data_IF_558991216504
#
_entry.id   IF_558991216504
#
_cell.length_a   1.000
_cell.length_b   1.000
_cell.length_c   1.000
_cell.angle_alpha   90.00
_cell.angle_beta   90.00
_cell.angle_gamma   90.00
#
_symmetry.space_group_name_H-M   'P 1'
#
loop_
_entity.id
_entity.type
_entity.pdbx_description
1 polymer ?
2 non-polymer ?
3 non-polymer ?
4 non-polymer ?
5 water ?
#
# COMPACT_ATOMS: atom_id res chain seq x y z
N UNK A 11 -10.63 -16.98 21.06
CA UNK A 11 -11.12 -15.72 20.55
C UNK A 11 -10.03 -14.77 20.02
N UNK A 12 -10.37 -14.23 18.88
CA UNK A 12 -9.55 -13.31 18.17
C UNK A 12 -10.39 -12.06 17.99
N UNK A 13 -9.78 -10.91 18.26
CA UNK A 13 -10.47 -9.65 18.21
C UNK A 13 -10.96 -9.31 16.81
N UNK A 14 -12.04 -8.57 16.77
CA UNK A 14 -12.72 -8.21 15.57
C UNK A 14 -11.97 -7.28 14.65
N UNK A 15 -11.42 -6.22 15.21
CA UNK A 15 -10.68 -5.22 14.44
C UNK A 15 -9.26 -5.70 14.19
N UNK A 16 -8.78 -5.52 12.97
CA UNK A 16 -7.40 -5.86 12.66
C UNK A 16 -6.38 -5.06 13.48
N UNK A 17 -6.72 -3.85 13.93
CA UNK A 17 -5.81 -3.07 14.76
C UNK A 17 -5.74 -3.50 16.23
N UNK A 18 -6.57 -4.47 16.61
CA UNK A 18 -6.53 -5.08 17.95
C UNK A 18 -5.77 -6.40 18.04
N UNK A 19 -5.18 -6.83 16.94
CA UNK A 19 -4.46 -8.09 16.94
C UNK A 19 -3.21 -8.03 16.07
N UNK A 20 -2.17 -8.73 16.47
CA UNK A 20 -0.97 -8.76 15.65
C UNK A 20 -1.21 -9.58 14.38
N UNK A 21 -0.77 -9.07 13.25
CA UNK A 21 -0.77 -9.85 12.02
C UNK A 21 0.65 -9.87 11.48
N UNK A 22 1.33 -11.02 11.59
CA UNK A 22 2.71 -11.09 11.17
C UNK A 22 2.87 -11.18 9.66
N UNK A 23 4.11 -10.99 9.22
CA UNK A 23 4.46 -11.01 7.80
C UNK A 23 4.19 -12.35 7.15
N UNK A 24 4.57 -13.40 7.86
CA UNK A 24 4.45 -14.76 7.35
C UNK A 24 3.42 -15.51 8.18
N UNK A 25 2.67 -16.38 7.51
CA UNK A 25 1.57 -17.09 8.18
C UNK A 25 1.31 -18.45 7.56
N UNK A 26 0.28 -19.13 8.04
CA UNK A 26 0.06 -20.55 7.71
C UNK A 26 -1.06 -20.86 6.75
N UNK A 27 -1.65 -19.83 6.15
CA UNK A 27 -2.88 -19.93 5.37
C UNK A 27 -2.83 -19.13 4.07
N UNK A 28 -1.67 -19.18 3.43
CA UNK A 28 -1.41 -18.33 2.26
C UNK A 28 -2.29 -18.70 1.06
N UNK A 29 -2.58 -19.98 0.87
CA UNK A 29 -3.44 -20.41 -0.25
C UNK A 29 -4.83 -19.86 -0.07
N UNK A 30 -5.33 -19.97 1.16
CA UNK A 30 -6.71 -19.56 1.46
C UNK A 30 -6.85 -18.05 1.40
N UNK A 31 -5.90 -17.33 1.99
CA UNK A 31 -5.94 -15.86 1.96
C UNK A 31 -5.78 -15.33 0.53
N UNK A 32 -4.92 -15.96 -0.27
CA UNK A 32 -4.74 -15.53 -1.67
C UNK A 32 -6.04 -15.65 -2.44
N UNK A 33 -6.77 -16.76 -2.24
CA UNK A 33 -8.01 -16.98 -2.97
C UNK A 33 -9.08 -15.94 -2.59
N UNK A 34 -9.21 -15.67 -1.30
CA UNK A 34 -10.15 -14.66 -0.83
C UNK A 34 -9.80 -13.25 -1.33
N UNK A 35 -8.50 -12.98 -1.42
CA UNK A 35 -8.03 -11.69 -1.93
C UNK A 35 -8.23 -11.49 -3.43
N UNK A 36 -8.22 -12.58 -4.19
CA UNK A 36 -8.64 -12.52 -5.61
C UNK A 36 -10.09 -12.09 -5.69
N UNK A 37 -10.97 -12.71 -4.89
CA UNK A 37 -12.36 -12.29 -4.88
C UNK A 37 -12.55 -10.85 -4.38
N UNK A 38 -11.73 -10.41 -3.44
CA UNK A 38 -11.81 -9.03 -2.94
C UNK A 38 -11.44 -8.06 -4.05
N UNK A 39 -10.36 -8.38 -4.75
CA UNK A 39 -9.83 -7.52 -5.80
C UNK A 39 -10.84 -7.41 -6.94
N UNK A 40 -11.39 -8.56 -7.35
CA UNK A 40 -12.43 -8.60 -8.39
C UNK A 40 -13.67 -7.79 -8.02
N UNK A 41 -14.08 -7.89 -6.77
CA UNK A 41 -15.16 -7.04 -6.26
C UNK A 41 -14.84 -5.54 -6.43
N UNK A 42 -13.64 -5.13 -6.06
CA UNK A 42 -13.19 -3.74 -6.23
C UNK A 42 -13.22 -3.28 -7.69
N UNK A 43 -12.88 -4.20 -8.59
CA UNK A 43 -12.92 -3.90 -10.03
C UNK A 43 -14.33 -3.65 -10.52
N UNK A 44 -15.32 -4.25 -9.86
CA UNK A 44 -16.71 -4.03 -10.24
C UNK A 44 -17.39 -2.93 -9.41
N UNK A 45 -16.61 -2.18 -8.65
CA UNK A 45 -17.14 -1.11 -7.80
C UNK A 45 -17.93 -1.60 -6.59
N UNK A 46 -17.72 -2.87 -6.19
CA UNK A 46 -18.47 -3.50 -5.09
C UNK A 46 -17.65 -3.41 -3.81
N UNK A 47 -17.62 -2.21 -3.23
CA UNK A 47 -16.72 -1.86 -2.13
C UNK A 47 -17.00 -2.59 -0.82
N UNK A 48 -18.27 -2.87 -0.55
CA UNK A 48 -18.68 -3.64 0.62
C UNK A 48 -18.14 -5.04 0.55
N UNK A 49 -18.34 -5.67 -0.62
CA UNK A 49 -17.88 -7.03 -0.86
C UNK A 49 -16.35 -7.13 -0.83
N UNK A 50 -15.65 -6.12 -1.37
CA UNK A 50 -14.19 -6.03 -1.24
C UNK A 50 -13.77 -6.08 0.23
N UNK A 51 -14.35 -5.22 1.04
CA UNK A 51 -13.98 -5.13 2.46
C UNK A 51 -14.26 -6.43 3.20
N UNK A 52 -15.39 -7.05 2.89
CA UNK A 52 -15.78 -8.31 3.50
C UNK A 52 -14.79 -9.44 3.21
N UNK A 53 -14.39 -9.60 1.95
CA UNK A 53 -13.38 -10.60 1.60
C UNK A 53 -12.03 -10.26 2.19
N UNK A 54 -11.65 -8.99 2.17
CA UNK A 54 -10.37 -8.56 2.75
C UNK A 54 -10.27 -8.87 4.25
N UNK A 55 -11.34 -8.57 4.97
CA UNK A 55 -11.42 -8.88 6.40
C UNK A 55 -11.29 -10.36 6.72
N UNK A 56 -12.00 -11.19 5.96
CA UNK A 56 -11.91 -12.65 6.12
C UNK A 56 -10.47 -13.13 5.84
N UNK A 57 -9.84 -12.63 4.77
CA UNK A 57 -8.48 -13.07 4.49
C UNK A 57 -7.57 -12.65 5.64
N UNK A 58 -7.80 -11.47 6.20
CA UNK A 58 -6.98 -10.93 7.28
C UNK A 58 -7.06 -11.80 8.54
N UNK A 59 -8.26 -12.32 8.80
CA UNK A 59 -8.45 -13.25 9.92
C UNK A 59 -7.54 -14.47 9.77
N UNK A 60 -7.51 -15.06 8.57
CA UNK A 60 -6.65 -16.21 8.33
C UNK A 60 -5.18 -15.89 8.55
N UNK A 61 -4.77 -14.66 8.24
CA UNK A 61 -3.37 -14.28 8.40
C UNK A 61 -2.95 -14.22 9.86
N UNK A 62 -3.90 -13.95 10.74
CA UNK A 62 -3.67 -13.86 12.18
C UNK A 62 -3.77 -15.19 12.92
N UNK A 63 -4.19 -16.28 12.27
CA UNK A 63 -4.28 -17.58 12.94
C UNK A 63 -2.91 -18.18 13.17
N UNK A 64 -2.73 -18.89 14.32
CA UNK A 64 -1.43 -19.45 14.65
C UNK A 64 -1.13 -20.77 13.95
N UNK A 65 -2.13 -21.38 13.31
CA UNK A 65 -1.98 -22.70 12.70
C UNK A 65 -2.67 -22.74 11.35
N UNK A 66 -2.29 -23.71 10.49
CA UNK A 66 -3.01 -23.84 9.24
C UNK A 66 -4.44 -24.31 9.47
N UNK A 67 -5.36 -23.83 8.63
CA UNK A 67 -6.72 -24.38 8.53
C UNK A 67 -6.70 -25.61 7.61
N UNK A 68 -6.84 -26.78 8.23
CA UNK A 68 -6.83 -28.07 7.54
C UNK A 68 -8.25 -28.64 7.36
N UNK A 69 -9.15 -28.30 8.30
CA UNK A 69 -10.57 -28.75 8.22
C UNK A 69 -11.52 -27.56 8.49
N UNK A 70 -12.74 -27.64 7.99
CA UNK A 70 -13.68 -26.51 8.12
C UNK A 70 -14.11 -26.24 9.55
N UNK A 71 -13.90 -27.25 10.39
CA UNK A 71 -14.22 -27.10 11.80
C UNK A 71 -13.42 -26.02 12.49
N UNK A 72 -12.18 -25.71 12.01
CA UNK A 72 -11.34 -24.68 12.51
C UNK A 72 -11.85 -23.23 12.29
N UNK A 73 -12.83 -23.02 11.46
CA UNK A 73 -13.44 -21.70 11.28
C UNK A 73 -14.28 -21.18 12.48
N UNK A 74 -14.71 -22.11 13.32
CA UNK A 74 -15.58 -21.78 14.39
C UNK A 74 -15.05 -20.73 15.34
N UNK A 75 -15.94 -19.80 15.66
CA UNK A 75 -15.66 -18.73 16.58
C UNK A 75 -14.82 -17.61 16.03
N UNK A 76 -14.70 -17.55 14.71
CA UNK A 76 -13.92 -16.49 14.10
C UNK A 76 -14.81 -15.38 13.61
N UNK A 77 -14.41 -14.13 13.82
CA UNK A 77 -15.20 -13.03 13.29
C UNK A 77 -14.95 -12.84 11.79
N UNK A 78 -15.80 -12.09 11.17
CA UNK A 78 -15.64 -11.78 9.74
C UNK A 78 -15.55 -12.97 8.86
N UNK A 79 -16.28 -14.01 9.21
CA UNK A 79 -16.29 -15.21 8.37
C UNK A 79 -17.71 -15.63 8.06
N UNK A 80 -18.34 -14.87 7.17
CA UNK A 80 -19.68 -15.15 6.70
C UNK A 80 -19.77 -16.34 5.79
N UNK A 81 -20.98 -16.60 5.30
CA UNK A 81 -21.25 -17.78 4.49
C UNK A 81 -20.37 -17.88 3.24
N UNK A 82 -20.19 -16.77 2.53
CA UNK A 82 -19.53 -16.81 1.23
C UNK A 82 -18.05 -17.14 1.40
N UNK A 83 -17.37 -16.44 2.30
CA UNK A 83 -15.95 -16.69 2.54
C UNK A 83 -15.74 -18.14 3.04
N UNK A 84 -16.64 -18.61 3.90
CA UNK A 84 -16.59 -20.02 4.39
C UNK A 84 -16.72 -21.05 3.27
N UNK A 85 -17.64 -20.82 2.33
CA UNK A 85 -17.80 -21.71 1.18
C UNK A 85 -16.54 -21.80 0.33
N UNK A 86 -15.87 -20.66 0.16
CA UNK A 86 -14.67 -20.60 -0.63
C UNK A 86 -13.62 -21.48 0.04
N UNK A 87 -13.45 -21.31 1.34
CA UNK A 87 -12.47 -22.10 2.08
C UNK A 87 -12.87 -23.58 2.03
N UNK A 88 -14.16 -23.86 2.20
CA UNK A 88 -14.63 -25.25 2.17
C UNK A 88 -14.28 -25.97 0.86
N UNK A 89 -14.51 -25.30 -0.26
CA UNK A 89 -14.21 -25.88 -1.57
C UNK A 89 -12.72 -26.11 -1.77
N UNK A 90 -11.89 -25.17 -1.29
CA UNK A 90 -10.43 -25.33 -1.33
C UNK A 90 -9.93 -26.52 -0.49
N UNK A 91 -10.50 -26.69 0.71
CA UNK A 91 -10.15 -27.84 1.56
C UNK A 91 -10.59 -29.19 1.00
N UNK A 92 -11.81 -29.22 0.45
CA UNK A 92 -12.41 -30.47 -0.03
C UNK A 92 -11.96 -30.84 -1.43
N UNK A 93 -11.73 -29.85 -2.29
CA UNK A 93 -11.46 -30.10 -3.71
C UNK A 93 -10.12 -29.53 -4.25
N UNK A 94 -9.36 -28.83 -3.41
CA UNK A 94 -8.09 -28.23 -3.82
C UNK A 94 -8.20 -27.02 -4.73
N UNK A 95 -9.43 -26.62 -5.05
CA UNK A 95 -9.68 -25.53 -6.00
C UNK A 95 -11.08 -24.97 -5.73
N UNK A 96 -11.29 -23.68 -5.98
CA UNK A 96 -12.60 -23.05 -5.84
C UNK A 96 -13.06 -22.57 -7.21
N UNK A 97 -14.19 -23.09 -7.70
CA UNK A 97 -14.63 -22.81 -9.06
C UNK A 97 -14.82 -21.31 -9.32
N UNK A 98 -15.46 -20.63 -8.39
CA UNK A 98 -15.65 -19.18 -8.49
C UNK A 98 -14.30 -18.44 -8.66
N UNK A 99 -13.30 -18.80 -7.87
CA UNK A 99 -12.00 -18.16 -7.95
C UNK A 99 -11.36 -18.43 -9.32
N UNK A 100 -11.43 -19.68 -9.78
CA UNK A 100 -10.83 -20.03 -11.07
C UNK A 100 -11.53 -19.30 -12.21
N UNK A 101 -12.85 -19.13 -12.11
CA UNK A 101 -13.59 -18.41 -13.15
C UNK A 101 -13.14 -16.95 -13.21
N UNK A 102 -12.96 -16.32 -12.05
CA UNK A 102 -12.45 -14.94 -11.97
C UNK A 102 -11.05 -14.87 -12.59
N UNK A 103 -10.14 -15.78 -12.21
CA UNK A 103 -8.79 -15.82 -12.77
C UNK A 103 -8.73 -15.87 -14.28
N UNK A 104 -9.64 -16.66 -14.85
CA UNK A 104 -9.66 -16.87 -16.26
C UNK A 104 -10.45 -15.82 -17.04
N UNK A 105 -11.16 -14.97 -16.34
CA UNK A 105 -12.06 -14.02 -17.02
C UNK A 105 -11.30 -12.84 -17.63
N UNK A 106 -11.71 -12.46 -18.84
CA UNK A 106 -11.07 -11.38 -19.56
C UNK A 106 -11.20 -10.05 -18.80
N UNK A 107 -12.38 -9.85 -18.21
CA UNK A 107 -12.62 -8.64 -17.42
C UNK A 107 -11.59 -8.52 -16.30
N UNK A 108 -11.44 -9.58 -15.51
CA UNK A 108 -10.51 -9.52 -14.37
C UNK A 108 -9.06 -9.34 -14.86
N UNK A 109 -8.65 -10.16 -15.83
CA UNK A 109 -7.29 -10.09 -16.37
C UNK A 109 -6.97 -8.70 -16.91
N UNK A 110 -7.93 -8.09 -17.59
CA UNK A 110 -7.68 -6.77 -18.20
C UNK A 110 -7.67 -5.69 -17.14
N UNK A 111 -8.58 -5.78 -16.18
CA UNK A 111 -8.61 -4.79 -15.10
C UNK A 111 -7.32 -4.88 -14.26
N UNK A 112 -6.85 -6.11 -14.01
CA UNK A 112 -5.58 -6.29 -13.31
C UNK A 112 -4.44 -5.71 -14.14
N UNK A 113 -4.41 -6.00 -15.43
CA UNK A 113 -3.40 -5.45 -16.32
C UNK A 113 -3.35 -3.93 -16.25
N UNK A 114 -4.50 -3.31 -16.43
CA UNK A 114 -4.55 -1.85 -16.49
C UNK A 114 -4.30 -1.17 -15.15
N UNK A 115 -4.92 -1.68 -14.09
CA UNK A 115 -4.80 -1.01 -12.77
C UNK A 115 -3.38 -1.12 -12.22
N UNK A 116 -2.62 -2.10 -12.68
CA UNK A 116 -1.22 -2.27 -12.24
C UNK A 116 -0.31 -1.16 -12.77
N UNK A 117 -0.67 -0.56 -13.89
CA UNK A 117 0.17 0.44 -14.52
C UNK A 117 0.18 1.70 -13.64
N UNK A 118 1.37 2.29 -13.51
CA UNK A 118 1.53 3.56 -12.79
C UNK A 118 0.55 4.61 -13.27
N UNK A 119 -0.18 5.22 -12.32
CA UNK A 119 -1.15 6.27 -12.58
C UNK A 119 -2.53 5.87 -13.07
N UNK A 120 -2.81 4.57 -13.07
CA UNK A 120 -4.15 4.04 -13.48
C UNK A 120 -4.90 3.46 -12.28
N UNK A 121 -6.05 4.04 -11.98
CA UNK A 121 -6.97 3.46 -11.01
C UNK A 121 -8.09 2.64 -11.60
N UNK A 122 -8.98 2.15 -10.74
CA UNK A 122 -10.10 1.34 -11.17
C UNK A 122 -11.00 2.11 -12.15
N UNK A 123 -11.28 3.37 -11.87
CA UNK A 123 -12.23 4.09 -12.73
C UNK A 123 -11.70 4.24 -14.13
N UNK A 124 -10.42 4.56 -14.24
CA UNK A 124 -9.80 4.72 -15.55
C UNK A 124 -9.74 3.38 -16.28
N UNK A 125 -9.33 2.33 -15.55
CA UNK A 125 -9.19 1.00 -16.16
C UNK A 125 -10.56 0.51 -16.65
N UNK A 126 -11.58 0.75 -15.85
CA UNK A 126 -12.95 0.35 -16.24
C UNK A 126 -13.42 1.12 -17.47
N UNK A 127 -13.15 2.43 -17.49
CA UNK A 127 -13.47 3.22 -18.69
C UNK A 127 -12.80 2.65 -19.93
N UNK A 128 -11.51 2.36 -19.85
CA UNK A 128 -10.78 1.81 -20.97
C UNK A 128 -11.36 0.46 -21.40
N UNK A 129 -11.74 -0.36 -20.44
CA UNK A 129 -12.33 -1.67 -20.71
C UNK A 129 -13.63 -1.48 -21.50
N UNK A 130 -14.43 -0.56 -21.03
CA UNK A 130 -15.73 -0.34 -21.63
C UNK A 130 -15.61 0.16 -23.03
N UNK A 131 -14.55 0.90 -23.28
CA UNK A 131 -14.22 1.43 -24.61
C UNK A 131 -13.54 0.44 -25.55
N UNK A 132 -13.35 -0.80 -25.11
CA UNK A 132 -12.80 -1.85 -25.96
C UNK A 132 -11.29 -2.01 -25.93
N UNK A 133 -10.60 -1.34 -25.01
CA UNK A 133 -9.15 -1.51 -24.87
C UNK A 133 -8.87 -2.75 -24.01
N UNK A 134 -7.86 -3.53 -24.43
CA UNK A 134 -7.54 -4.81 -23.73
C UNK A 134 -6.08 -5.01 -23.42
N UNK A 135 -5.19 -4.52 -24.26
CA UNK A 135 -3.77 -4.77 -24.10
C UNK A 135 -2.97 -3.52 -23.91
N UNK A 136 -1.70 -3.70 -23.53
CA UNK A 136 -0.81 -2.59 -23.39
C UNK A 136 -0.56 -1.93 -24.76
N UNK A 137 -0.48 -2.72 -25.81
CA UNK A 137 -0.33 -2.15 -27.14
C UNK A 137 -1.55 -1.32 -27.54
N UNK A 138 -2.74 -1.74 -27.13
CA UNK A 138 -3.95 -0.96 -27.40
C UNK A 138 -3.81 0.42 -26.78
N UNK A 139 -3.29 0.50 -25.55
CA UNK A 139 -3.10 1.79 -24.91
C UNK A 139 -2.08 2.63 -25.66
N UNK A 140 -0.98 2.00 -26.10
CA UNK A 140 0.05 2.73 -26.83
C UNK A 140 -0.43 3.25 -28.17
N UNK A 141 -1.41 2.58 -28.75
CA UNK A 141 -2.04 3.06 -30.00
C UNK A 141 -2.93 4.26 -29.80
N UNK A 142 -3.28 4.59 -28.53
CA UNK A 142 -4.18 5.71 -28.22
C UNK A 142 -3.53 6.67 -27.22
N UNK A 143 -2.39 7.27 -27.61
CA UNK A 143 -1.69 8.06 -26.62
C UNK A 143 -2.44 9.27 -26.12
N UNK A 144 -3.39 9.79 -26.91
CA UNK A 144 -4.18 10.91 -26.47
C UNK A 144 -5.09 10.57 -25.27
N UNK A 145 -5.31 9.29 -25.01
CA UNK A 145 -6.09 8.81 -23.88
C UNK A 145 -5.30 8.74 -22.58
N UNK A 146 -3.99 8.97 -22.65
CA UNK A 146 -3.07 8.72 -21.53
C UNK A 146 -2.58 10.02 -20.92
N UNK A 147 -2.47 10.03 -19.59
CA UNK A 147 -1.76 11.11 -18.90
C UNK A 147 -0.25 10.91 -19.01
N UNK A 148 0.52 11.92 -18.67
CA UNK A 148 1.93 11.78 -18.77
C UNK A 148 2.45 10.69 -17.81
N UNK A 149 1.85 10.65 -16.67
CA UNK A 149 2.18 9.65 -15.69
C UNK A 149 1.95 8.23 -16.24
N UNK A 150 0.82 8.04 -16.88
CA UNK A 150 0.47 6.74 -17.49
C UNK A 150 1.40 6.40 -18.64
N UNK A 151 1.79 7.40 -19.43
CA UNK A 151 2.77 7.16 -20.50
C UNK A 151 4.10 6.66 -19.93
N UNK A 152 4.49 7.25 -18.81
CA UNK A 152 5.71 6.81 -18.14
C UNK A 152 5.55 5.39 -17.59
N UNK A 153 4.39 5.10 -17.03
CA UNK A 153 4.13 3.74 -16.52
C UNK A 153 4.18 2.73 -17.64
N UNK A 154 3.67 3.07 -18.82
CA UNK A 154 3.76 2.14 -19.94
C UNK A 154 5.17 1.96 -20.48
N UNK A 155 5.90 3.06 -20.57
CA UNK A 155 7.29 3.04 -21.01
C UNK A 155 8.13 2.09 -20.15
N UNK A 156 7.82 2.02 -18.86
CA UNK A 156 8.63 1.23 -17.93
C UNK A 156 7.88 0.06 -17.36
N UNK A 157 6.87 -0.44 -18.07
CA UNK A 157 5.98 -1.37 -17.41
C UNK A 157 6.64 -2.68 -17.00
N UNK A 158 7.59 -3.15 -17.76
CA UNK A 158 8.19 -4.45 -17.41
C UNK A 158 8.96 -4.33 -16.05
N UNK A 159 9.78 -3.32 -15.98
CA UNK A 159 10.51 -3.10 -14.71
C UNK A 159 9.55 -2.82 -13.58
N UNK A 160 8.52 -2.02 -13.83
CA UNK A 160 7.58 -1.70 -12.75
C UNK A 160 6.69 -2.87 -12.31
N UNK A 161 6.60 -3.95 -13.09
CA UNK A 161 5.89 -5.15 -12.63
C UNK A 161 6.88 -6.25 -12.20
N UNK A 162 8.14 -5.88 -12.05
CA UNK A 162 9.18 -6.76 -11.44
C UNK A 162 9.21 -6.39 -9.97
N UNK A 163 8.99 -7.36 -9.04
CA UNK A 163 9.01 -7.01 -7.62
C UNK A 163 10.25 -6.21 -7.22
N UNK A 164 10.03 -5.16 -6.44
CA UNK A 164 11.12 -4.40 -5.85
C UNK A 164 11.61 -5.22 -4.67
N UNK A 165 12.94 -5.30 -4.53
CA UNK A 165 13.61 -6.16 -3.56
C UNK A 165 14.20 -5.30 -2.45
N UNK A 166 14.43 -5.92 -1.30
CA UNK A 166 15.02 -5.19 -0.17
C UNK A 166 16.39 -4.56 -0.56
N UNK A 167 17.15 -5.25 -1.40
CA UNK A 167 18.43 -4.73 -1.85
C UNK A 167 18.28 -3.47 -2.68
N UNK A 168 17.20 -3.41 -3.47
CA UNK A 168 16.87 -2.21 -4.24
C UNK A 168 16.54 -1.09 -3.26
N UNK A 169 15.73 -1.42 -2.24
CA UNK A 169 15.34 -0.42 -1.25
C UNK A 169 16.56 0.16 -0.52
N UNK A 170 17.49 -0.70 -0.13
CA UNK A 170 18.67 -0.20 0.56
C UNK A 170 19.46 0.76 -0.34
N UNK A 171 19.62 0.43 -1.62
CA UNK A 171 20.34 1.30 -2.53
C UNK A 171 19.63 2.63 -2.69
N UNK A 172 18.31 2.57 -2.81
CA UNK A 172 17.51 3.79 -3.01
C UNK A 172 17.54 4.65 -1.77
N UNK A 173 17.46 4.03 -0.61
CA UNK A 173 17.51 4.79 0.64
C UNK A 173 18.85 5.53 0.76
N UNK A 174 19.95 4.89 0.35
CA UNK A 174 21.25 5.59 0.36
C UNK A 174 21.28 6.86 -0.50
N UNK A 175 20.82 6.79 -1.74
CA UNK A 175 20.86 7.98 -2.64
C UNK A 175 19.90 9.06 -2.12
N UNK A 176 18.76 8.63 -1.58
CA UNK A 176 17.79 9.62 -1.06
C UNK A 176 18.34 10.27 0.19
N UNK A 177 18.90 9.45 1.08
CA UNK A 177 19.55 10.02 2.29
C UNK A 177 20.71 10.96 1.96
N UNK A 178 21.52 10.61 0.97
CA UNK A 178 22.65 11.45 0.55
C UNK A 178 22.13 12.78 0.03
N UNK A 179 21.12 12.72 -0.84
CA UNK A 179 20.55 13.95 -1.40
C UNK A 179 19.91 14.83 -0.32
N UNK A 180 19.16 14.23 0.59
CA UNK A 180 18.51 14.97 1.69
C UNK A 180 19.57 15.61 2.58
N UNK A 181 20.58 14.82 2.96
CA UNK A 181 21.67 15.34 3.84
C UNK A 181 22.47 16.47 3.24
N UNK A 182 22.72 16.41 1.93
CA UNK A 182 23.43 17.46 1.24
C UNK A 182 22.59 18.73 1.07
N UNK A 183 21.28 18.58 0.91
CA UNK A 183 20.38 19.71 0.72
C UNK A 183 20.15 20.41 2.05
N UNK A 184 20.04 19.63 3.13
CA UNK A 184 19.73 20.17 4.43
C UNK A 184 20.24 19.29 5.56
N UNK A 185 21.43 19.62 6.13
CA UNK A 185 21.88 18.87 7.28
C UNK A 185 20.83 18.86 8.41
N UNK A 186 20.65 17.72 9.06
CA UNK A 186 19.61 17.59 10.08
C UNK A 186 18.31 17.00 9.57
N UNK A 187 18.01 17.13 8.28
CA UNK A 187 16.77 16.54 7.74
C UNK A 187 16.90 15.03 7.74
N UNK A 188 15.79 14.33 7.91
CA UNK A 188 15.80 12.88 8.03
C UNK A 188 14.91 12.24 6.98
N UNK A 189 15.23 10.97 6.71
CA UNK A 189 14.51 10.11 5.76
C UNK A 189 14.12 8.86 6.51
N UNK A 190 12.85 8.52 6.46
CA UNK A 190 12.35 7.31 7.10
C UNK A 190 11.67 6.41 6.05
N UNK A 191 12.12 5.18 5.96
CA UNK A 191 11.46 4.20 5.10
C UNK A 191 10.11 3.82 5.71
N UNK A 192 9.07 3.85 4.89
CA UNK A 192 7.70 3.55 5.33
C UNK A 192 7.13 2.44 4.45
N UNK A 193 5.81 2.38 4.31
CA UNK A 193 5.15 1.35 3.48
C UNK A 193 5.48 -0.07 3.91
N UNK A 194 5.30 -0.99 2.99
CA UNK A 194 5.42 -2.41 3.33
C UNK A 194 6.80 -2.82 3.74
N UNK A 195 7.84 -2.19 3.20
CA UNK A 195 9.20 -2.49 3.66
C UNK A 195 9.45 -2.19 5.14
N UNK A 196 8.83 -1.13 5.67
CA UNK A 196 8.92 -0.88 7.10
C UNK A 196 8.23 -1.98 7.91
N UNK A 197 7.19 -2.58 7.32
CA UNK A 197 6.50 -3.74 7.91
C UNK A 197 7.25 -5.08 7.79
N UNK A 198 8.44 -5.08 7.20
CA UNK A 198 9.27 -6.27 7.09
C UNK A 198 9.16 -6.99 5.79
N UNK A 199 8.34 -6.50 4.85
CA UNK A 199 8.19 -7.19 3.55
C UNK A 199 9.53 -7.35 2.82
N UNK A 200 9.68 -8.48 2.14
CA UNK A 200 10.90 -8.74 1.39
C UNK A 200 10.82 -8.17 0.00
N UNK A 201 9.61 -7.96 -0.50
CA UNK A 201 9.41 -7.35 -1.79
C UNK A 201 8.25 -6.36 -1.74
N UNK A 202 8.06 -5.67 -2.85
CA UNK A 202 7.03 -4.65 -2.97
C UNK A 202 6.85 -4.16 -4.38
N UNK A 203 5.91 -3.23 -4.55
CA UNK A 203 5.62 -2.61 -5.85
C UNK A 203 6.24 -1.25 -5.99
N UNK A 204 6.65 -0.67 -4.86
CA UNK A 204 7.26 0.67 -4.80
C UNK A 204 8.03 0.82 -3.50
N UNK A 205 8.64 2.00 -3.29
CA UNK A 205 9.37 2.28 -2.09
C UNK A 205 8.82 3.64 -1.63
N UNK A 206 8.49 3.71 -0.35
CA UNK A 206 7.89 4.88 0.29
C UNK A 206 8.84 5.49 1.31
N UNK A 207 9.12 6.80 1.18
CA UNK A 207 9.99 7.50 2.13
C UNK A 207 9.25 8.71 2.68
N UNK A 208 9.43 8.96 3.97
CA UNK A 208 8.87 10.13 4.64
C UNK A 208 10.04 11.00 5.12
N UNK A 209 10.01 12.27 4.72
CA UNK A 209 11.08 13.22 4.98
C UNK A 209 10.55 14.28 5.93
N UNK A 210 11.36 14.64 6.95
CA UNK A 210 11.04 15.77 7.81
C UNK A 210 12.30 16.43 8.36
N UNK A 211 12.14 17.44 9.21
CA UNK A 211 13.26 18.07 9.91
C UNK A 211 12.78 18.42 11.34
N UNK A 212 13.63 18.24 12.36
CA UNK A 212 13.16 18.44 13.74
C UNK A 212 12.66 19.87 14.10
N UNK A 213 13.13 20.89 13.40
CA UNK A 213 12.58 22.25 13.51
C UNK A 213 11.47 22.51 12.49
N UNK A 214 10.25 22.63 12.99
CA UNK A 214 9.06 22.92 12.17
C UNK A 214 9.30 24.11 11.22
N UNK A 215 9.10 23.88 9.92
CA UNK A 215 9.33 24.89 8.88
C UNK A 215 10.64 24.76 8.12
N UNK A 216 11.64 24.07 8.68
CA UNK A 216 12.94 23.91 8.03
C UNK A 216 12.82 22.93 6.85
N UNK A 217 11.72 22.18 6.81
CA UNK A 217 11.41 21.28 5.67
C UNK A 217 10.90 21.99 4.42
N UNK A 218 10.62 23.30 4.52
CA UNK A 218 10.07 24.05 3.40
C UNK A 218 11.08 24.15 2.28
N UNK A 219 10.64 23.81 1.06
CA UNK A 219 11.50 23.88 -0.13
C UNK A 219 12.58 22.82 -0.21
N UNK A 220 12.49 21.80 0.64
CA UNK A 220 13.53 20.80 0.71
C UNK A 220 13.36 19.84 -0.46
N UNK A 221 12.14 19.40 -0.69
CA UNK A 221 11.92 18.35 -1.70
C UNK A 221 12.42 18.73 -3.11
N UNK A 222 12.10 19.94 -3.61
CA UNK A 222 12.65 20.32 -4.92
C UNK A 222 14.18 20.32 -4.99
N UNK A 223 14.82 20.61 -3.87
CA UNK A 223 16.25 20.55 -3.80
C UNK A 223 16.78 19.15 -3.89
N UNK A 224 16.14 18.28 -3.15
CA UNK A 224 16.44 16.84 -3.19
C UNK A 224 16.28 16.30 -4.61
N UNK A 225 15.17 16.67 -5.25
CA UNK A 225 14.91 16.20 -6.61
C UNK A 225 15.91 16.73 -7.61
N UNK A 226 16.32 17.99 -7.46
CA UNK A 226 17.36 18.53 -8.35
C UNK A 226 18.64 17.70 -8.28
N UNK A 227 19.06 17.40 -7.05
CA UNK A 227 20.26 16.59 -6.80
C UNK A 227 20.13 15.20 -7.42
N UNK A 228 19.00 14.55 -7.21
CA UNK A 228 18.80 13.20 -7.79
C UNK A 228 18.76 13.23 -9.32
N UNK A 229 18.10 14.24 -9.87
CA UNK A 229 18.00 14.38 -11.33
C UNK A 229 19.39 14.60 -11.95
N UNK A 230 20.22 15.40 -11.29
CA UNK A 230 21.55 15.69 -11.80
C UNK A 230 22.50 14.49 -11.74
N UNK A 231 22.16 13.47 -10.93
CA UNK A 231 22.89 12.21 -10.92
C UNK A 231 22.37 11.19 -11.90
N UNK A 232 21.37 11.52 -12.71
CA UNK A 232 20.84 10.59 -13.68
C UNK A 232 19.91 9.57 -13.08
N UNK A 233 19.43 9.82 -11.87
CA UNK A 233 18.69 8.79 -11.14
C UNK A 233 17.18 8.87 -11.33
N UNK A 234 16.70 9.90 -12.02
CA UNK A 234 15.26 10.12 -12.14
C UNK A 234 14.81 9.93 -13.60
N UNK A 235 13.82 9.07 -13.79
CA UNK A 235 13.18 8.89 -15.09
C UNK A 235 11.90 9.69 -15.23
N UNK A 236 11.21 9.86 -14.13
CA UNK A 236 9.95 10.55 -14.11
C UNK A 236 9.76 11.14 -12.73
N UNK A 237 9.26 12.37 -12.66
CA UNK A 237 8.99 13.05 -11.44
C UNK A 237 7.74 13.94 -11.57
N UNK A 238 6.81 13.83 -10.66
CA UNK A 238 5.69 14.73 -10.65
C UNK A 238 5.66 15.24 -9.22
N UNK A 239 5.90 16.55 -9.08
CA UNK A 239 5.93 17.23 -7.80
C UNK A 239 4.56 17.86 -7.60
N UNK A 240 4.00 17.69 -6.42
CA UNK A 240 2.75 18.38 -6.08
C UNK A 240 2.81 18.97 -4.67
N UNK A 241 2.43 20.25 -4.59
CA UNK A 241 2.33 20.98 -3.32
C UNK A 241 1.16 20.47 -2.46
N UNK A 242 0.08 20.03 -3.12
CA UNK A 242 -1.07 19.38 -2.44
C UNK A 242 -1.56 18.18 -3.25
N UNK A 258 -2.66 16.23 1.05
CA UNK A 258 -2.20 17.58 1.30
C UNK A 258 -0.69 17.72 1.54
N UNK A 259 0.02 16.65 1.95
CA UNK A 259 1.48 16.76 2.14
C UNK A 259 2.12 17.02 0.78
N UNK A 260 3.20 17.77 0.79
CA UNK A 260 4.04 17.93 -0.37
C UNK A 260 4.58 16.54 -0.70
N UNK A 261 4.59 16.18 -1.97
CA UNK A 261 5.07 14.87 -2.38
C UNK A 261 5.58 14.86 -3.81
N UNK A 262 6.47 13.90 -4.10
CA UNK A 262 6.96 13.68 -5.43
C UNK A 262 6.71 12.22 -5.75
N UNK A 263 5.96 11.98 -6.83
CA UNK A 263 5.69 10.63 -7.34
C UNK A 263 6.75 10.39 -8.40
N UNK A 264 7.62 9.40 -8.20
CA UNK A 264 8.76 9.25 -9.06
C UNK A 264 8.90 7.86 -9.64
N UNK A 265 9.67 7.79 -10.72
CA UNK A 265 10.28 6.56 -11.18
C UNK A 265 11.79 6.83 -11.18
N UNK A 266 12.51 6.06 -10.38
CA UNK A 266 13.96 6.14 -10.33
C UNK A 266 14.59 5.17 -11.32
N UNK A 267 15.79 5.53 -11.80
CA UNK A 267 16.61 4.65 -12.63
C UNK A 267 17.66 4.09 -11.68
N UNK A 268 17.42 2.86 -11.21
CA UNK A 268 18.35 2.22 -10.24
C UNK A 268 19.45 1.50 -10.97
N UNK A 269 20.72 1.89 -10.79
CA UNK A 269 21.79 1.17 -11.43
C UNK A 269 21.93 -0.15 -10.75
N UNK A 270 22.21 -1.06 -11.59
CA UNK A 270 22.49 -2.54 -11.14
C UNK A 270 23.81 -3.11 -11.79
N UNK A 271 24.30 -4.25 -11.47
CA UNK A 271 25.55 -4.63 -12.08
C UNK A 271 25.21 -4.95 -13.57
N UNK A 272 25.79 -4.20 -14.49
CA UNK A 272 25.63 -4.29 -15.94
C UNK A 272 24.30 -3.89 -16.57
N UNK A 273 23.54 -3.15 -15.80
CA UNK A 273 22.17 -2.84 -16.15
C UNK A 273 21.56 -1.77 -15.32
N UNK A 274 20.24 -1.63 -15.43
CA UNK A 274 19.51 -0.70 -14.56
C UNK A 274 18.03 -1.12 -14.56
N UNK A 275 17.34 -0.68 -13.56
CA UNK A 275 15.93 -0.91 -13.55
C UNK A 275 15.14 0.24 -13.00
N UNK A 276 14.01 0.46 -13.61
CA UNK A 276 13.12 1.45 -13.14
C UNK A 276 12.39 1.00 -11.90
N UNK A 277 12.28 1.89 -10.92
CA UNK A 277 11.60 1.58 -9.66
C UNK A 277 10.77 2.77 -9.23
N UNK A 278 9.51 2.51 -8.90
CA UNK A 278 8.62 3.53 -8.31
C UNK A 278 9.01 3.90 -6.90
N UNK A 279 9.11 5.21 -6.65
CA UNK A 279 9.44 5.73 -5.33
C UNK A 279 8.54 6.93 -5.06
N UNK A 280 7.92 6.95 -3.89
CA UNK A 280 7.15 8.09 -3.43
C UNK A 280 7.94 8.79 -2.32
N UNK A 281 8.10 10.10 -2.45
CA UNK A 281 8.74 10.90 -1.42
C UNK A 281 7.71 11.85 -0.88
N UNK A 282 7.53 11.82 0.43
CA UNK A 282 6.47 12.56 1.11
C UNK A 282 7.18 13.43 2.13
N UNK A 283 6.86 14.72 2.18
CA UNK A 283 7.40 15.60 3.22
C UNK A 283 6.30 15.90 4.22
N UNK A 284 6.57 15.69 5.51
CA UNK A 284 5.64 16.11 6.57
C UNK A 284 6.33 17.02 7.56
N UNK A 285 5.62 18.07 8.02
CA UNK A 285 6.19 18.86 9.13
C UNK A 285 6.25 18.00 10.38
N UNK A 286 7.29 18.20 11.18
CA UNK A 286 7.56 17.28 12.28
C UNK A 286 6.40 17.12 13.25
N UNK A 287 5.60 18.16 13.45
CA UNK A 287 4.40 18.03 14.28
C UNK A 287 3.41 16.94 13.80
N UNK A 288 3.35 16.70 12.49
CA UNK A 288 2.46 15.71 11.90
C UNK A 288 3.14 14.38 11.60
N UNK A 289 4.45 14.30 11.82
CA UNK A 289 5.24 13.13 11.42
C UNK A 289 4.69 11.81 11.97
N UNK A 290 4.34 11.74 13.28
CA UNK A 290 3.86 10.45 13.81
C UNK A 290 2.59 9.95 13.11
N UNK A 291 1.69 10.89 12.78
CA UNK A 291 0.47 10.58 12.03
C UNK A 291 0.77 10.15 10.61
N UNK A 292 1.77 10.80 10.00
CA UNK A 292 2.14 10.49 8.64
C UNK A 292 2.81 9.12 8.58
N UNK A 293 3.70 8.85 9.54
CA UNK A 293 4.40 7.57 9.59
C UNK A 293 3.38 6.45 9.82
N UNK A 294 2.45 6.68 10.73
CA UNK A 294 1.43 5.63 11.01
C UNK A 294 0.59 5.33 9.76
N UNK A 295 0.11 6.41 9.12
CA UNK A 295 -0.69 6.30 7.92
C UNK A 295 0.04 5.59 6.78
N UNK A 296 1.25 6.05 6.51
CA UNK A 296 2.04 5.56 5.38
C UNK A 296 2.67 4.18 5.62
N UNK A 297 2.65 3.69 6.84
CA UNK A 297 3.24 2.39 7.11
C UNK A 297 2.24 1.26 6.77
N UNK A 298 0.95 1.54 6.83
CA UNK A 298 -0.06 0.56 6.46
C UNK A 298 -0.13 -0.59 7.45
N UNK A 299 -0.56 -1.78 7.01
CA UNK A 299 -1.08 -2.06 5.68
C UNK A 299 -2.33 -1.22 5.40
N UNK A 300 -2.77 -1.22 4.15
CA UNK A 300 -3.98 -0.50 3.76
C UNK A 300 -5.19 -0.91 4.62
N UNK A 301 -5.40 -2.22 4.77
CA UNK A 301 -6.48 -2.72 5.61
C UNK A 301 -6.27 -2.36 7.07
N UNK A 302 -5.06 -2.50 7.58
CA UNK A 302 -4.78 -2.13 8.97
C UNK A 302 -5.21 -0.69 9.22
N UNK A 303 -4.82 0.22 8.34
CA UNK A 303 -5.13 1.63 8.56
C UNK A 303 -6.61 1.93 8.41
N UNK A 304 -7.28 1.28 7.45
CA UNK A 304 -8.74 1.37 7.35
C UNK A 304 -9.41 0.95 8.64
N UNK A 305 -8.96 -0.17 9.18
CA UNK A 305 -9.50 -0.70 10.42
C UNK A 305 -9.21 0.19 11.62
N UNK A 306 -8.00 0.74 11.66
CA UNK A 306 -7.62 1.63 12.74
C UNK A 306 -8.45 2.92 12.74
N UNK A 307 -8.71 3.46 11.56
CA UNK A 307 -9.56 4.64 11.43
C UNK A 307 -11.03 4.37 11.75
N UNK A 308 -11.52 3.21 11.33
CA UNK A 308 -12.88 2.79 11.67
C UNK A 308 -12.99 2.60 13.18
N UNK A 309 -12.01 1.94 13.77
CA UNK A 309 -11.98 1.77 15.23
C UNK A 309 -12.01 3.10 15.95
N UNK A 310 -11.15 4.03 15.51
CA UNK A 310 -11.06 5.37 16.11
C UNK A 310 -12.40 6.08 16.11
N UNK A 311 -13.07 6.09 14.96
CA UNK A 311 -14.35 6.78 14.78
C UNK A 311 -15.47 6.09 15.55
N UNK A 312 -15.66 4.80 15.28
CA UNK A 312 -16.76 4.03 15.89
C UNK A 312 -16.60 3.78 17.40
N UNK A 313 -15.42 3.37 17.84
CA UNK A 313 -15.23 3.01 19.24
C UNK A 313 -14.80 4.17 20.13
N UNK A 314 -14.06 5.13 19.58
CA UNK A 314 -13.55 6.24 20.40
C UNK A 314 -14.07 7.63 20.04
N UNK A 315 -14.85 7.76 18.96
CA UNK A 315 -15.40 9.05 18.55
C UNK A 315 -14.40 10.06 18.00
N UNK A 316 -13.22 9.59 17.62
CA UNK A 316 -12.15 10.47 17.10
C UNK A 316 -11.92 10.17 15.64
N UNK A 317 -11.52 11.19 14.89
CA UNK A 317 -11.24 11.01 13.47
C UNK A 317 -9.74 11.02 13.24
N UNK A 318 -9.23 9.89 12.76
CA UNK A 318 -7.79 9.71 12.53
C UNK A 318 -7.48 9.82 11.05
N UNK A 319 -6.42 10.55 10.70
CA UNK A 319 -5.91 10.50 9.34
C UNK A 319 -4.41 10.67 9.36
N UNK A 320 -3.79 10.84 8.20
CA UNK A 320 -2.33 10.98 8.11
C UNK A 320 -1.76 12.28 8.69
N UNK A 321 -2.64 13.23 9.02
CA UNK A 321 -2.23 14.54 9.57
C UNK A 321 -2.48 14.73 11.05
N UNK A 322 -3.37 13.92 11.62
CA UNK A 322 -3.78 14.16 12.99
C UNK A 322 -4.88 13.29 13.51
N UNK A 323 -5.22 13.54 14.76
CA UNK A 323 -6.32 12.83 15.43
C UNK A 323 -7.24 13.89 16.04
N UNK A 324 -8.42 14.03 15.45
CA UNK A 324 -9.35 15.13 15.72
C UNK A 324 -10.54 14.63 16.54
N UNK A 325 -10.88 15.40 17.58
CA UNK A 325 -12.10 15.18 18.36
C UNK A 325 -13.14 16.16 17.81
N UNK A 326 -14.16 15.66 17.07
CA UNK A 326 -15.13 16.55 16.43
C UNK A 326 -16.08 17.26 17.41
N UNK A 327 -16.28 16.70 18.59
CA UNK A 327 -17.10 17.32 19.64
C UNK A 327 -16.38 18.50 20.29
N UNK A 328 -15.13 18.29 20.69
CA UNK A 328 -14.33 19.32 21.36
C UNK A 328 -13.58 20.24 20.39
N UNK A 329 -13.48 19.84 19.13
CA UNK A 329 -12.75 20.59 18.10
C UNK A 329 -11.26 20.73 18.49
N UNK A 330 -10.67 19.61 18.87
CA UNK A 330 -9.26 19.57 19.30
C UNK A 330 -8.45 18.55 18.51
N UNK A 331 -7.14 18.80 18.42
CA UNK A 331 -6.18 17.88 17.80
C UNK A 331 -5.23 17.32 18.87
N UNK A 332 -4.99 16.01 18.81
CA UNK A 332 -4.09 15.34 19.73
C UNK A 332 -2.63 15.59 19.36
N UNK A 333 -1.81 15.99 20.34
CA UNK A 333 -0.39 16.18 20.16
C UNK A 333 0.29 14.83 20.39
N UNK A 334 0.92 14.30 19.34
CA UNK A 334 1.65 13.02 19.40
C UNK A 334 3.11 13.26 19.09
N UNK A 335 4.00 12.63 19.86
CA UNK A 335 5.43 12.61 19.57
C UNK A 335 5.82 11.35 18.81
N UNK A 336 4.99 10.31 18.91
CA UNK A 336 5.28 8.99 18.36
C UNK A 336 4.01 8.24 17.99
N UNK A 337 4.20 7.15 17.24
CA UNK A 337 3.11 6.21 16.98
C UNK A 337 2.55 5.60 18.26
N UNK A 338 3.43 5.26 19.18
CA UNK A 338 3.03 4.72 20.50
C UNK A 338 2.03 5.65 21.21
N UNK A 339 2.29 6.95 21.18
CA UNK A 339 1.36 7.97 21.75
C UNK A 339 -0.04 7.83 21.15
N UNK A 340 -0.10 7.62 19.84
CA UNK A 340 -1.39 7.54 19.15
C UNK A 340 -2.13 6.26 19.55
N UNK A 341 -1.44 5.13 19.52
CA UNK A 341 -2.06 3.87 19.99
C UNK A 341 -2.61 4.02 21.41
N UNK A 342 -1.76 4.52 22.32
CA UNK A 342 -2.13 4.72 23.73
C UNK A 342 -3.38 5.61 23.85
N UNK A 343 -3.39 6.74 23.15
CA UNK A 343 -4.53 7.66 23.16
C UNK A 343 -5.82 6.97 22.70
N UNK A 344 -5.72 6.02 21.77
CA UNK A 344 -6.89 5.27 21.28
C UNK A 344 -7.25 4.03 22.12
N UNK A 345 -6.48 3.75 23.17
CA UNK A 345 -6.78 2.63 24.05
C UNK A 345 -6.40 1.29 23.47
N UNK A 346 -5.38 1.29 22.59
CA UNK A 346 -4.95 0.09 21.91
C UNK A 346 -3.55 -0.28 22.37
N UNK A 347 -3.30 -1.59 22.50
CA UNK A 347 -1.95 -2.07 22.73
C UNK A 347 -1.12 -1.76 21.50
N UNK A 348 0.13 -1.35 21.72
CA UNK A 348 0.99 -0.94 20.62
C UNK A 348 1.30 -2.14 19.75
N UNK A 349 1.28 -1.94 18.44
CA UNK A 349 1.70 -2.96 17.50
C UNK A 349 2.85 -2.40 16.68
N UNK A 350 4.03 -3.03 16.74
CA UNK A 350 5.10 -2.58 15.85
C UNK A 350 4.73 -2.82 14.38
N UNK A 351 5.43 -2.16 13.45
CA UNK A 351 5.07 -2.24 12.04
C UNK A 351 4.98 -3.67 11.47
N UNK A 352 5.88 -4.54 11.89
CA UNK A 352 5.87 -5.93 11.42
C UNK A 352 4.66 -6.73 11.89
N UNK A 353 3.86 -6.20 12.81
CA UNK A 353 2.59 -6.84 13.20
C UNK A 353 1.36 -6.11 12.66
N UNK A 354 1.55 -5.23 11.66
CA UNK A 354 0.47 -4.49 11.03
C UNK A 354 0.18 -5.01 9.62
N UNK A 355 0.50 -6.29 9.40
CA UNK A 355 0.40 -6.90 8.05
C UNK A 355 -0.99 -7.49 7.78
N UNK A 356 -2.00 -6.69 8.11
CA UNK A 356 -3.40 -7.11 7.98
C UNK A 356 -3.82 -7.22 6.52
X LIG B 1 4.89 0.71 -0.85
X LIG C 1 3.54 -2.52 -1.53
X LIG C 1 4.41 -3.68 -1.13
X LIG C 1 4.31 -1.26 -1.83
X LIG C 1 2.50 -2.85 -2.58
X LIG C 1 2.67 -0.87 0.65
X LIG C 1 4.01 -0.22 0.45
X LIG C 1 2.21 -1.21 2.05
X LIG C 1 2.64 -2.23 -0.23
X LIG C 1 1.66 1.37 -0.88
X LIG C 1 3.14 1.61 -1.12
X LIG C 1 0.71 1.29 -2.05
X LIG C 1 1.49 0.03 0.01
X LIG C 1 1.12 2.54 0.07
X LIG C 1 1.96 3.03 1.11
X LIG C 1 1.12 3.20 2.35
X LIG C 1 0.15 4.24 2.21
X LIG C 1 0.35 1.94 2.73
X LIG C 1 1.15 1.02 3.46
X LIG C 1 -0.80 2.51 3.55
X LIG C 1 -1.04 3.86 2.90
X LIG C 1 -2.15 3.64 1.94
X LIG C 1 -2.02 3.52 0.60
X LIG C 1 -3.23 3.32 0.03
X LIG C 1 -4.15 3.29 1.03
X LIG C 1 -5.62 3.12 1.12
X LIG C 1 -6.37 2.90 0.02
X LIG C 1 -6.18 3.15 2.36
X LIG C 1 -5.44 3.36 3.47
X LIG C 1 -4.11 3.53 3.45
X LIG C 1 -3.42 3.51 2.28
X LIG D 1 -8.87 6.76 -11.18
X LIG D 1 -7.53 7.15 -10.64
X LIG D 1 -9.66 6.07 -10.13
X LIG D 1 -8.68 5.81 -12.29
X LIG D 1 -9.58 7.97 -11.64
X LIG E 1 -21.52 -3.74 -2.43
X LIG E 1 -22.45 -4.10 -1.34
X LIG E 1 -20.19 -4.32 -2.15
X LIG E 1 -22.04 -4.25 -3.71
X LIG E 1 -21.39 -2.26 -2.49
X LIG F 1 -3.29 -17.18 -12.17
X LIG F 1 -3.84 -18.55 -12.18
X LIG F 1 -1.88 -17.25 -11.72
X LIG F 1 -4.06 -16.32 -11.23
X LIG F 1 -3.38 -16.60 -13.52
X LIG G 1 -17.39 7.52 -18.80
X LIG G 1 -16.27 7.29 -17.88
X LIG G 1 -17.07 6.98 -20.14
X LIG G 1 -17.65 8.97 -18.89
X LIG G 1 -18.60 6.84 -18.28
X LIG H 1 -5.22 10.83 4.60
X LIG H 1 -4.23 9.73 4.75
X LIG H 1 -4.86 11.97 5.46
X LIG H 1 -5.25 11.26 3.18
X LIG H 1 -6.56 10.33 4.99
X LIG I 1 -0.86 1.84 -6.77
X LIG I 1 -0.92 0.47 -6.22
X LIG I 1 0.00 2.68 -5.91
X LIG I 1 -0.30 1.82 -8.14
X LIG I 1 -2.23 2.40 -6.80
#
# INVERSE_FOLDING_TARGET
GSAAAPLSPAWMPAYACQRPTPLTHHNTGLSEALEILAEAAGFEGSEGRLLTFCRAASVLKALPSPVTTLSQLQGLPHFGEHSSRVVQELLEHGVCEEVERVRRSERYQTMKLFTQIFGVGVKTADRWYREGLRTLDDLREQPQKLTQQQKAGLQHHQDLSTPVLRSDVDALQQVVEEAVGQALPGATVTLTGGFRRGKLQGHDVDFLITHPKEGQEAGLLPRVMCRLQDQGLILYHQHQHSCCESPTRLAQQSHMDAFERSFCIFRLPQPGSWKAVRVDLVVAPVSQFPFALLGWTGSKLFQRELRRFSRKEKGLWLNSHGLFDPEQKTFFQAASEEDIFRHLGLEYLPPEQRNA
MG MG
DTP PG O1G O2G O3G PB O1B O2B O3B PA O1A O2A O3A O5' C5' C4' O4' C3' O3' C2' C1' N9 C8 N7 C5 C6 N6 N1 C2 N3 C4
SO4 S O1 O2 O3 O4
SO4 S O1 O2 O3 O4
SO4 S O1 O2 O3 O4
SO4 S O1 O2 O3 O4
SO4 S O1 O2 O3 O4
SO4 S O1 O2 O3 O4
#
